data_IF_181250758625
#
_entry.id   IF_181250758625
#
_cell.length_a   1.000
_cell.length_b   1.000
_cell.length_c   1.000
_cell.angle_alpha   90.00
_cell.angle_beta   90.00
_cell.angle_gamma   90.00
#
_symmetry.space_group_name_H-M   'P 1'
#
loop_
_entity.id
_entity.type
_entity.pdbx_description
1 polymer ?
#
# COMPACT_ATOMS: atom_id res chain seq x y z
N UNK A 1 4.98 -2.91 -26.14
CA UNK A 1 4.54 -2.28 -25.18
C UNK A 1 3.74 -3.71 -24.82
N UNK A 2 3.50 -4.59 -24.15
CA UNK A 2 2.91 -5.77 -24.06
C UNK A 2 2.06 -5.35 -22.26
N UNK A 3 0.43 -5.59 -21.86
CA UNK A 3 0.10 -5.62 -20.95
C UNK A 3 -0.80 -6.93 -20.49
N UNK A 4 -0.66 -7.70 -19.74
CA UNK A 4 -0.89 -8.96 -19.14
C UNK A 4 -1.78 -8.90 -17.41
N UNK A 5 -2.51 -8.63 -17.89
CA UNK A 5 -3.87 -8.23 -16.59
C UNK A 5 -3.72 -9.69 -15.35
N UNK A 6 -3.56 -9.10 -14.57
CA UNK A 6 -3.90 -10.19 -13.16
C UNK A 6 -4.96 -10.50 -12.81
N UNK A 7 -5.96 -10.18 -13.06
CA UNK A 7 -7.60 -10.63 -12.52
C UNK A 7 -8.20 -9.20 -13.14
N UNK A 8 -9.62 -9.49 -13.13
CA UNK A 8 -10.35 -8.27 -13.93
C UNK A 8 -10.80 -7.35 -13.09
N UNK A 9 -10.11 -7.18 -11.37
CA UNK A 9 -10.86 -6.11 -10.74
C UNK A 9 -9.52 -5.11 -11.02
N UNK A 10 -8.16 -5.91 -10.62
CA UNK A 10 -7.13 -4.97 -10.82
C UNK A 10 -5.53 -5.74 -11.38
N UNK A 11 -4.62 -4.68 -11.37
CA UNK A 11 -3.43 -5.66 -11.56
C UNK A 11 -3.00 -5.96 -12.93
N UNK A 12 -1.80 -5.35 -13.17
CA UNK A 12 -1.49 -5.70 -14.47
C UNK A 12 -0.30 -6.09 -14.03
N UNK A 13 0.97 -7.10 -15.09
CA UNK A 13 2.32 -7.21 -15.46
C UNK A 13 2.37 -6.35 -16.95
N UNK A 14 3.47 -5.40 -16.96
CA UNK A 14 3.63 -4.63 -18.00
C UNK A 14 5.33 -5.35 -18.38
N UNK A 15 5.23 -5.12 -19.66
CA UNK A 15 6.79 -5.23 -20.77
C UNK A 15 7.07 -4.65 -21.41
N UNK A 16 8.47 -4.44 -21.88
CA UNK A 16 8.31 -3.55 -22.91
C UNK A 16 8.59 -1.32 -22.58
N UNK A 17 8.81 -1.57 -20.91
CA UNK A 17 9.14 -0.34 -20.45
C UNK A 17 10.38 -1.02 -19.42
N UNK A 18 11.66 0.17 -19.82
CA UNK A 18 12.83 0.29 -18.81
C UNK A 18 12.36 1.54 -17.94
N UNK A 19 12.40 0.70 -16.53
CA UNK A 19 12.24 1.89 -15.46
C UNK A 19 14.10 2.83 -15.30
N UNK A 20 14.39 2.04 -15.66
CA UNK A 20 16.09 3.35 -15.83
C UNK A 20 15.75 4.66 -16.11
N UNK A 21 14.42 4.94 -17.67
CA UNK A 21 14.51 5.83 -18.31
C UNK A 21 13.32 6.87 -17.61
N UNK A 22 13.54 7.45 -16.72
CA UNK A 22 12.75 8.45 -15.93
C UNK A 22 12.34 9.52 -16.92
N UNK A 23 12.42 9.78 -18.30
CA UNK A 23 11.63 10.53 -19.13
C UNK A 23 10.60 10.83 -18.78
N UNK A 24 10.10 12.64 -19.31
CA UNK A 24 8.68 12.78 -19.30
C UNK A 24 7.87 11.61 -19.72
N UNK A 25 8.53 11.62 -21.43
CA UNK A 25 7.20 10.51 -22.16
C UNK A 25 7.18 8.88 -21.10
N UNK A 26 7.82 8.93 -20.59
CA UNK A 26 7.97 6.83 -20.08
C UNK A 26 7.01 7.63 -18.66
N UNK A 27 7.46 8.15 -18.12
CA UNK A 27 6.81 8.06 -16.87
C UNK A 27 5.32 8.46 -16.93
N UNK A 28 4.64 9.14 -18.14
CA UNK A 28 3.39 9.76 -18.48
C UNK A 28 2.77 8.15 -18.03
N UNK A 29 3.77 7.44 -19.52
CA UNK A 29 2.94 6.12 -19.78
C UNK A 29 3.38 5.33 -18.67
N UNK A 30 4.08 5.03 -17.86
CA UNK A 30 3.54 4.07 -16.19
C UNK A 30 2.76 4.61 -15.56
N UNK A 31 2.83 5.94 -15.53
CA UNK A 31 1.49 6.88 -14.40
C UNK A 31 -0.01 6.21 -14.85
N UNK A 32 -0.51 7.01 -16.23
CA UNK A 32 -1.38 6.24 -16.99
C UNK A 32 -1.94 4.78 -17.04
N UNK A 33 -0.84 3.90 -16.52
CA UNK A 33 -0.92 2.43 -16.76
C UNK A 33 -1.76 1.74 -14.86
N UNK A 34 -0.73 2.84 -14.62
CA UNK A 34 -0.91 2.68 -12.97
C UNK A 34 -2.42 3.06 -12.16
N UNK A 35 -3.03 4.39 -13.42
CA UNK A 35 -4.21 4.97 -12.90
C UNK A 35 -5.23 4.07 -13.58
N UNK A 36 -4.91 3.61 -14.46
CA UNK A 36 -5.62 2.57 -15.43
C UNK A 36 -5.40 0.82 -14.03
N UNK A 37 -4.78 0.37 -14.25
CA UNK A 37 -4.47 -0.69 -13.35
C UNK A 37 -4.37 -0.92 -11.79
N UNK A 38 -4.47 0.56 -11.05
CA UNK A 38 -4.79 0.63 -9.63
C UNK A 38 -2.73 0.10 -9.19
N UNK A 39 -2.10 -1.31 -9.90
CA UNK A 39 -1.06 -1.67 -9.12
C UNK A 39 -0.42 -2.31 -10.66
N UNK A 40 0.74 -2.23 -10.60
CA UNK A 40 1.85 -2.33 -12.08
C UNK A 40 2.68 -3.50 -11.90
N UNK A 41 3.27 -4.35 -12.22
CA UNK A 41 4.39 -4.65 -12.14
C UNK A 41 5.28 -4.87 -13.62
N UNK A 42 6.34 -5.25 -13.08
CA UNK A 42 7.57 -4.95 -13.80
C UNK A 42 8.56 -6.05 -13.83
N UNK A 43 8.59 -6.97 -14.68
CA UNK A 43 9.90 -8.14 -13.73
C UNK A 43 10.97 -7.39 -14.63
N UNK A 44 12.31 -8.33 -14.26
CA UNK A 44 13.58 -8.24 -14.63
C UNK A 44 13.72 -6.71 -14.96
N UNK A 45 13.80 -6.18 -13.90
CA UNK A 45 14.10 -4.95 -13.55
C UNK A 45 15.19 -4.87 -12.60
N UNK A 46 16.41 -4.80 -13.07
CA UNK A 46 18.10 -4.74 -12.25
C UNK A 46 18.34 -2.97 -12.49
N UNK A 47 17.80 -2.58 -11.30
CA UNK A 47 17.65 -0.90 -11.20
C UNK A 47 18.66 -1.16 -10.11
N UNK A 48 19.43 0.12 -9.92
CA UNK A 48 20.27 0.58 -8.40
C UNK A 48 19.26 1.13 -7.15
N UNK A 49 19.99 1.64 -6.12
CA UNK A 49 19.01 2.34 -5.31
C UNK A 49 18.76 3.88 -6.06
N UNK A 50 19.56 4.24 -6.52
CA UNK A 50 19.60 5.92 -7.28
C UNK A 50 18.64 5.87 -8.60
N UNK A 51 18.81 4.51 -8.80
CA UNK A 51 17.20 4.68 -10.18
C UNK A 51 16.13 4.50 -9.49
N UNK A 52 15.82 3.29 -8.37
CA UNK A 52 14.85 3.27 -8.02
C UNK A 52 14.17 4.84 -7.39
N UNK A 53 15.25 5.91 -6.51
CA UNK A 53 15.04 6.91 -6.38
C UNK A 53 14.87 7.76 -7.31
N UNK A 54 14.96 7.77 -8.39
CA UNK A 54 14.71 8.38 -9.15
C UNK A 54 13.81 8.77 -10.01
N UNK A 55 13.24 7.32 -9.86
CA UNK A 55 11.93 6.70 -10.44
C UNK A 55 10.84 7.43 -8.99
N UNK A 56 10.99 6.87 -8.48
CA UNK A 56 10.16 7.36 -7.21
C UNK A 56 9.70 8.98 -7.01
N UNK A 57 11.12 9.87 -7.40
CA UNK A 57 10.85 11.28 -7.44
C UNK A 57 9.61 11.78 -8.01
N UNK A 58 10.05 11.02 -9.62
CA UNK A 58 8.83 11.42 -10.64
C UNK A 58 6.94 11.14 -9.62
N UNK A 59 6.94 10.69 -9.08
CA UNK A 59 5.70 10.50 -7.67
C UNK A 59 5.54 11.60 -7.22
N UNK A 60 6.43 12.11 -6.86
CA UNK A 60 6.44 13.44 -5.85
C UNK A 60 7.42 13.62 -4.89
N UNK A 61 7.00 13.79 -3.82
CA UNK A 61 8.73 14.48 -2.87
C UNK A 61 8.19 13.08 -1.48
N UNK A 62 9.55 12.15 -1.51
CA UNK A 62 9.95 10.92 -0.66
C UNK A 62 9.67 11.38 0.39
N UNK A 63 9.33 10.54 0.93
CA UNK A 63 9.15 10.44 2.50
C UNK A 63 10.25 9.23 2.81
N UNK A 64 10.82 9.24 4.42
CA UNK A 64 11.01 9.01 5.32
C UNK A 64 10.28 7.88 6.52
N UNK A 65 10.18 6.56 6.73
CA UNK A 65 9.47 6.04 6.87
C UNK A 65 9.33 6.14 8.83
N UNK A 66 8.65 6.63 9.58
CA UNK A 66 9.06 7.29 11.00
C UNK A 66 9.13 6.12 12.23
N UNK A 67 9.18 4.96 11.69
CA UNK A 67 9.54 4.21 12.84
C UNK A 67 10.59 3.09 12.06
N UNK A 68 11.14 2.87 11.47
CA UNK A 68 11.83 2.30 10.29
C UNK A 68 12.95 2.83 9.72
N UNK A 69 14.36 2.69 9.90
CA UNK A 69 15.48 3.08 9.53
C UNK A 69 15.10 2.77 8.33
N UNK A 70 15.59 3.66 7.31
CA UNK A 70 15.88 3.37 5.82
C UNK A 70 17.38 3.06 5.95
N UNK A 71 17.61 2.97 4.21
CA UNK A 71 19.17 2.81 4.33
C UNK A 71 20.65 3.76 4.52
N UNK A 72 21.46 3.86 4.70
CA UNK A 72 22.02 5.23 5.30
C UNK A 72 22.47 6.00 4.04
N UNK A 73 22.42 6.05 2.95
CA UNK A 73 22.82 6.50 1.64
C UNK A 73 21.16 7.14 0.98
N UNK A 74 19.82 6.29 1.70
CA UNK A 74 18.44 6.35 0.74
C UNK A 74 17.92 6.34 2.03
N UNK A 75 17.86 7.33 2.71
CA UNK A 75 16.89 7.11 3.95
C UNK A 75 15.48 6.88 3.57
N UNK A 76 15.18 7.10 2.71
CA UNK A 76 13.89 6.84 2.05
C UNK A 76 13.43 5.43 1.71
N UNK A 77 14.30 5.09 1.12
CA UNK A 77 14.35 3.62 1.00
C UNK A 77 14.43 1.99 2.44
N UNK A 78 13.42 1.72 2.26
CA UNK A 78 13.24 0.31 3.65
C UNK A 78 13.45 -0.65 3.04
N UNK A 79 14.31 -1.60 3.72
CA UNK A 79 14.61 -2.89 3.63
C UNK A 79 14.16 -3.65 4.16
N UNK A 80 12.87 -4.39 3.74
CA UNK A 80 12.27 -5.47 4.35
C UNK A 80 13.03 -6.64 4.51
N UNK A 81 13.38 -7.44 5.22
CA UNK A 81 13.94 -8.71 5.50
C UNK A 81 13.32 -9.40 6.21
N UNK A 82 12.55 -10.94 5.68
CA UNK A 82 12.02 -11.95 6.52
C UNK A 82 13.48 -12.81 6.59
N UNK A 83 13.63 -13.34 7.65
CA UNK A 83 14.02 -14.66 8.01
C UNK A 83 13.63 -15.99 8.03
N UNK A 84 14.09 -17.00 7.49
CA UNK A 84 13.79 -18.55 7.73
C UNK A 84 12.95 -19.01 8.63
N UNK A 85 13.53 -18.45 9.98
CA UNK A 85 13.24 -18.83 11.38
C UNK A 85 12.15 -17.54 12.45
N UNK A 86 12.18 -16.65 10.84
CA UNK A 86 10.60 -15.40 11.71
C UNK A 86 9.17 -16.40 11.76
N UNK A 87 8.68 -16.42 12.46
CA UNK A 87 7.20 -16.59 12.43
C UNK A 87 5.96 -15.54 12.14
N UNK A 88 6.59 -14.04 12.15
CA UNK A 88 5.73 -12.80 11.86
C UNK A 88 6.35 -12.02 10.58
N UNK A 89 5.22 -12.11 9.93
CA UNK A 89 5.41 -11.21 8.54
C UNK A 89 5.04 -9.88 8.78
N UNK A 90 6.07 -9.28 7.92
CA UNK A 90 5.66 -8.10 7.66
C UNK A 90 4.79 -7.91 6.95
N UNK A 91 3.61 -6.70 6.72
CA UNK A 91 2.34 -6.65 6.05
C UNK A 91 1.15 -8.01 5.48
N UNK A 92 1.18 -8.63 6.53
CA UNK A 92 0.29 -9.64 6.98
C UNK A 92 -0.64 -9.68 6.53
N UNK A 93 -1.34 -8.24 7.21
CA UNK A 93 -2.91 -7.78 7.36
C UNK A 93 -3.24 -6.79 6.15
N UNK A 94 -4.29 -6.63 5.43
CA UNK A 94 -5.05 -5.75 4.90
C UNK A 94 -4.39 -4.27 5.55
N UNK A 95 -3.29 -3.87 4.48
CA UNK A 95 -2.84 -1.92 4.94
C UNK A 95 -3.21 -1.32 4.25
N UNK A 96 -3.13 -0.12 4.17
CA UNK A 96 -2.80 1.11 2.87
C UNK A 96 -2.00 2.02 3.77
N UNK A 97 -0.49 1.93 3.43
CA UNK A 97 0.72 2.65 3.69
C UNK A 97 0.74 3.49 4.46
N UNK A 98 1.36 4.40 5.88
CA UNK A 98 1.18 5.34 6.58
C UNK A 98 -0.34 6.36 6.19
N UNK A 99 -1.05 5.32 6.46
CA UNK A 99 -2.84 5.85 5.89
C UNK A 99 -3.12 6.86 7.32
N UNK A 100 -1.91 6.66 8.31
CA UNK A 100 -2.35 7.27 9.45
C UNK A 100 -2.16 8.87 9.48
N UNK A 101 -0.88 9.64 8.39
CA UNK A 101 -0.01 10.38 8.33
C UNK A 101 -1.36 11.42 7.80
N UNK A 102 -1.14 12.53 8.15
CA UNK A 102 -2.21 13.88 7.93
C UNK A 102 -2.17 13.67 6.26
N UNK A 103 -1.02 13.63 5.55
CA UNK A 103 -1.24 13.26 4.07
C UNK A 103 -0.73 11.95 3.49
N UNK A 104 -1.40 10.74 3.79
CA UNK A 104 -1.19 9.88 3.20
C UNK A 104 -0.39 9.73 1.70
N UNK A 105 0.67 8.73 1.97
CA UNK A 105 1.47 8.52 0.49
C UNK A 105 0.80 8.18 -0.32
N UNK A 106 1.13 8.70 -1.79
CA UNK A 106 0.91 8.83 -2.68
C UNK A 106 0.69 6.94 -3.37
N UNK A 107 1.78 6.60 -3.20
CA UNK A 107 2.19 5.32 -4.43
C UNK A 107 3.83 5.03 -3.58
N UNK A 108 3.63 3.73 -3.73
CA UNK A 108 4.68 3.11 -2.84
C UNK A 108 5.43 1.97 -3.98
N UNK A 109 7.08 2.31 -4.28
CA UNK A 109 7.55 1.43 -5.29
C UNK A 109 7.91 0.21 -4.50
N UNK A 110 7.82 -1.00 -4.97
CA UNK A 110 8.71 -2.28 -4.32
C UNK A 110 9.70 -2.54 -4.93
N UNK A 111 10.23 -2.98 -4.63
CA UNK A 111 11.66 -3.95 -5.62
C UNK A 111 12.10 -5.16 -4.82
N UNK A 112 11.54 -6.37 -5.61
CA UNK A 112 11.89 -7.42 -4.76
C UNK A 112 13.51 -7.77 -5.40
N UNK A 113 14.48 -8.22 -4.08
CA UNK A 113 15.64 -8.65 -4.46
C UNK A 113 15.91 -10.02 -4.16
N UNK A 114 15.67 -10.76 -2.94
CA UNK A 114 15.53 -12.10 -2.80
C UNK A 114 14.00 -12.70 -2.49
N UNK A 115 13.88 -14.10 -3.18
CA UNK A 115 12.02 -14.06 -3.01
C UNK A 115 12.39 -15.90 -2.64
N UNK A 116 11.55 -16.30 -2.01
CA UNK A 116 11.55 -17.54 -1.44
C UNK A 116 10.91 -18.24 -2.65
N UNK A 117 11.38 -19.67 -3.06
CA UNK A 117 10.76 -20.59 -3.91
C UNK A 117 9.52 -20.59 -4.32
N UNK A 118 8.72 -20.79 -2.96
CA UNK A 118 7.70 -20.58 -2.61
C UNK A 118 6.86 -19.97 -1.71
N UNK A 119 5.77 -19.35 -1.73
CA UNK A 119 5.01 -17.90 -1.09
C UNK A 119 5.39 -17.09 -0.96
N UNK A 120 5.77 -16.29 -0.29
CA UNK A 120 5.74 -14.52 -0.25
C UNK A 120 4.76 -13.40 -1.15
N UNK A 121 3.63 -14.18 -1.64
CA UNK A 121 3.37 -13.56 -2.26
C UNK A 121 2.51 -12.46 -1.98
N UNK A 122 2.04 -11.37 -2.66
CA UNK A 122 1.30 -10.07 -2.46
C UNK A 122 0.02 -10.11 -2.95
N UNK A 123 -1.09 -9.63 -1.84
CA UNK A 123 -2.41 -9.19 -2.20
C UNK A 123 -2.49 -7.98 -2.65
N UNK A 124 -3.69 -6.80 -3.10
CA UNK A 124 -3.72 -6.26 -3.92
C UNK A 124 -5.29 -6.00 -4.04
N UNK A 125 -6.18 -5.10 -3.25
CA UNK A 125 -7.85 -4.60 -3.34
C UNK A 125 -8.25 -3.45 -4.12
N UNK A 126 -8.37 -3.72 -4.56
CA UNK A 126 -9.47 -2.36 -5.57
C UNK A 126 -10.26 -1.47 -4.51
N UNK A 127 -9.54 -0.67 -4.00
CA UNK A 127 -10.95 0.39 -3.10
C UNK A 127 -11.32 1.39 -4.38
N UNK A 128 -11.84 1.56 -5.61
CA UNK A 128 -12.60 2.00 -6.62
C UNK A 128 -13.79 1.02 -6.16
N UNK A 129 -13.85 0.01 -6.93
CA UNK A 129 -14.21 -1.15 -6.95
C UNK A 129 -15.07 -1.63 -5.62
N UNK A 130 -14.62 -1.53 -4.36
CA UNK A 130 -14.89 -1.68 -2.93
C UNK A 130 -15.95 -0.87 -3.25
N UNK A 131 -15.44 0.71 -3.43
CA UNK A 131 -16.80 1.41 -2.88
C UNK A 131 -17.54 1.23 -4.17
N UNK A 132 -17.51 0.99 -5.61
CA UNK A 132 -18.83 0.76 -6.22
C UNK A 132 -19.77 -0.30 -6.11
N UNK A 133 -19.54 -1.04 -5.31
CA UNK A 133 -19.77 -2.76 -5.08
C UNK A 133 -20.42 -2.53 -4.02
N UNK A 134 -20.37 -1.43 -3.06
CA UNK A 134 -21.18 -1.56 -1.42
C UNK A 134 -22.15 -1.95 -1.51
N UNK A 135 -22.60 -2.50 -0.53
CA UNK A 135 -24.19 -2.08 -0.11
C UNK A 135 -24.35 -0.39 -0.04
N UNK A 136 -25.89 -0.54 -0.46
CA UNK A 136 -26.45 0.94 -0.28
C UNK A 136 -26.61 1.63 0.89
N UNK A 137 -27.14 1.07 1.66
CA UNK A 137 -27.42 1.04 2.96
C UNK A 137 -26.16 1.72 4.11
N UNK A 138 -24.67 0.97 3.86
CA UNK A 138 -23.94 1.14 4.20
C UNK A 138 -23.05 2.50 3.54
N UNK A 139 -23.54 2.31 2.47
CA UNK A 139 -23.29 3.83 1.60
C UNK A 139 -23.45 4.73 2.06
N UNK A 140 -24.71 4.96 2.32
CA UNK A 140 -25.41 6.27 3.00
C UNK A 140 -25.28 6.38 4.51
N UNK A 141 -25.02 5.25 5.49
CA UNK A 141 -24.35 5.53 6.86
C UNK A 141 -22.80 6.52 6.78
N UNK A 142 -22.12 5.90 5.57
CA UNK A 142 -20.41 6.33 5.78
C UNK A 142 -20.19 7.63 5.08
N UNK A 143 -20.88 7.86 3.79
CA UNK A 143 -20.31 8.83 2.51
C UNK A 143 -19.89 10.15 3.14
N UNK A 144 -20.39 10.70 4.27
CA UNK A 144 -19.92 11.58 5.01
C UNK A 144 -19.40 11.96 6.58
N UNK A 145 -18.84 10.24 6.24
CA UNK A 145 -18.12 10.43 7.53
C UNK A 145 -16.18 10.43 7.46
N UNK A 146 -15.99 10.45 8.30
CA UNK A 146 -14.68 10.06 8.94
C UNK A 146 -14.31 9.11 9.52
N UNK A 147 -12.70 8.62 9.21
CA UNK A 147 -12.83 7.34 10.38
C UNK A 147 -10.96 8.13 11.21
N UNK A 148 -10.59 7.73 12.28
CA UNK A 148 -9.63 8.10 12.84
C UNK A 148 -8.83 6.57 12.27
N UNK A 149 -7.42 6.96 11.57
CA UNK A 149 -6.05 6.11 11.41
C UNK A 149 -5.16 6.36 12.21
N UNK A 150 -4.67 5.24 12.79
CA UNK A 150 -3.90 5.35 13.99
C UNK A 150 -2.86 4.41 13.74
N UNK A 151 -1.08 4.69 14.14
CA UNK A 151 0.18 4.17 14.14
C UNK A 151 -0.50 2.66 15.39
N UNK A 152 -0.91 3.16 16.61
CA UNK A 152 -1.09 2.09 17.59
C UNK A 152 -1.88 0.44 16.84
N UNK A 153 -1.01 -0.46 17.43
CA UNK A 153 -1.26 -1.79 16.46
C UNK A 153 -0.28 -2.10 15.65
N UNK A 154 0.56 -0.68 15.19
CA UNK A 154 1.62 -1.16 14.43
C UNK A 154 2.78 -1.85 15.33
N UNK A 155 2.14 -1.71 16.74
CA UNK A 155 3.44 -2.36 17.88
C UNK A 155 3.53 -4.06 17.52
N UNK A 156 3.04 -4.44 17.25
CA UNK A 156 2.99 -5.81 17.08
C UNK A 156 4.36 -5.96 15.71
N UNK A 157 4.18 -5.29 14.94
CA UNK A 157 5.22 -4.71 13.83
C UNK A 157 6.63 -4.67 14.70
N UNK A 158 6.60 -3.49 15.52
CA UNK A 158 7.78 -2.88 16.03
C UNK A 158 8.64 -4.08 16.90
N UNK A 159 8.15 -5.07 17.72
CA UNK A 159 8.65 -5.67 18.22
C UNK A 159 9.40 -6.68 17.27
N UNK A 160 8.97 -7.41 15.93
CA UNK A 160 10.05 -7.81 14.86
C UNK A 160 10.77 -6.44 14.59
N UNK A 161 10.79 -5.15 14.63
CA UNK A 161 12.22 -4.38 14.42
C UNK A 161 12.85 -4.41 14.70
N UNK A 162 12.53 -5.06 16.70
CA UNK A 162 14.37 -4.68 17.33
C UNK A 162 15.05 -5.93 16.71
N UNK A 163 14.62 -6.62 15.95
CA UNK A 163 15.91 -7.57 15.26
C UNK A 163 16.23 -7.10 14.40
N UNK A 164 15.88 -6.12 13.20
CA UNK A 164 16.41 -5.55 12.58
C UNK A 164 17.57 -4.86 12.79
N UNK A 165 18.80 -4.61 12.24
CA UNK A 165 19.92 -3.57 12.72
C UNK A 165 19.75 -2.39 13.33
N UNK A 166 20.27 -1.79 14.04
CA UNK A 166 20.58 -0.60 14.59
C UNK A 166 19.03 0.16 15.34
N UNK A 167 18.04 -0.62 15.43
CA UNK A 167 16.60 0.01 16.20
C UNK A 167 17.29 -0.07 17.70
N UNK A 168 18.10 1.40 18.16
CA UNK A 168 17.95 1.91 19.28
C UNK A 168 16.11 2.15 19.76
N UNK A 169 16.13 1.81 20.48
CA UNK A 169 15.08 2.38 21.53
C UNK A 169 14.13 3.64 21.40
N UNK A 170 13.21 3.45 19.90
CA UNK A 170 12.59 4.89 19.55
C UNK A 170 11.64 5.01 20.63
N UNK A 171 11.58 6.27 21.45
CA UNK A 171 10.41 6.47 21.94
C UNK A 171 9.40 6.59 20.97
N UNK A 172 8.16 5.61 21.04
CA UNK A 172 7.49 5.39 19.23
C UNK A 172 6.13 6.43 20.11
N UNK A 173 6.09 7.60 19.31
CA UNK A 173 4.91 8.26 19.68
C UNK A 173 3.72 7.95 18.72
N UNK A 174 2.97 7.57 18.85
CA UNK A 174 1.43 7.83 18.30
C UNK A 174 1.14 8.70 16.99
N UNK A 175 1.16 8.48 15.87
CA UNK A 175 0.25 9.40 14.66
C UNK A 175 -0.68 8.63 14.53
N UNK A 176 -1.79 9.53 14.32
CA UNK A 176 -3.00 9.77 14.56
C UNK A 176 -3.55 10.94 13.74
N UNK A 177 -4.38 10.25 12.51
CA UNK A 177 -5.40 11.70 12.00
C UNK A 177 -6.83 10.64 11.54
N UNK A 178 -7.49 12.09 11.22
CA UNK A 178 -8.82 11.87 10.46
C UNK A 178 -9.13 11.81 9.20
N UNK A 179 -9.77 10.60 8.65
CA UNK A 179 -9.61 11.03 6.72
C UNK A 179 -10.89 10.48 6.78
N UNK A 180 -11.78 11.40 5.58
CA UNK A 180 -12.85 10.90 5.19
C UNK A 180 -12.83 9.26 4.75
N UNK A 181 -14.13 8.35 4.79
CA UNK A 181 -14.39 7.26 4.52
C UNK A 181 -14.00 7.19 3.38
N UNK A 182 -14.77 7.80 2.36
CA UNK A 182 -14.96 8.19 1.01
C UNK A 182 -14.24 9.04 0.80
N UNK A 183 -12.80 8.73 -0.11
CA UNK A 183 -12.25 9.54 -0.65
C UNK A 183 -12.55 9.95 -2.34
N UNK A 184 -12.29 11.08 -2.81
CA UNK A 184 -12.08 11.39 -4.57
C UNK A 184 -10.83 10.92 -4.82
N UNK A 185 -10.67 10.19 -5.57
CA UNK A 185 -8.78 10.50 -5.88
C UNK A 185 -8.86 11.42 -7.08
N UNK A 186 -7.48 12.17 -6.65
CA UNK A 186 -7.24 13.20 -7.05
C UNK A 186 -7.11 13.70 -8.72
N UNK A 187 -6.98 11.90 -8.90
CA UNK A 187 -5.88 12.25 -10.84
C UNK A 187 -7.25 11.73 -11.55
N UNK A 188 -7.99 10.35 -11.26
CA UNK A 188 -9.14 10.23 -11.64
C UNK A 188 -10.27 10.78 -11.31
N UNK A 189 -10.72 11.02 -10.63
CA UNK A 189 -11.86 11.86 -10.08
C UNK A 189 -12.70 10.63 -9.22
N UNK A 190 -12.54 9.89 -9.68
CA UNK A 190 -13.43 8.73 -9.01
C UNK A 190 -13.17 8.43 -7.26
N UNK A 191 -14.31 7.78 -6.84
CA UNK A 191 -14.86 7.59 -5.02
C UNK A 191 -13.94 6.07 -4.91
N UNK A 192 -13.46 6.38 -3.95
CA UNK A 192 -12.57 5.15 -3.20
C UNK A 192 -12.87 5.45 -1.47
N UNK A 193 -13.20 3.70 -1.66
CA UNK A 193 -13.58 3.50 0.25
C UNK A 193 -12.29 3.68 0.46
N UNK A 194 -11.84 4.68 1.81
CA UNK A 194 -10.75 4.40 2.26
C UNK A 194 -10.47 4.43 3.68
N UNK A 195 -10.52 2.61 3.66
CA UNK A 195 -10.28 2.34 5.44
C UNK A 195 -9.20 0.93 5.14
N UNK A 196 -8.52 0.21 6.08
CA UNK A 196 -8.12 -0.90 5.97
C UNK A 196 -8.12 -1.39 7.52
N UNK A 197 -7.91 -2.55 7.66
CA UNK A 197 -7.52 -3.45 8.91
C UNK A 197 -6.55 -2.68 9.76
N UNK A 198 -5.36 -2.79 9.02
CA UNK A 198 -4.88 -2.60 10.24
C UNK A 198 -4.45 -1.02 10.96
N UNK A 199 -4.91 -0.02 10.23
CA UNK A 199 -4.40 1.51 10.88
C UNK A 199 -5.81 2.12 11.27
N UNK A 200 -7.39 1.79 10.75
CA UNK A 200 -8.24 1.83 10.39
C UNK A 200 -9.21 1.62 12.18
N UNK A 201 -9.45 2.83 13.28
CA UNK A 201 -9.52 2.29 14.67
C UNK A 201 -10.80 2.70 14.77
N UNK A 202 -11.40 3.74 14.62
CA UNK A 202 -13.20 3.84 15.00
C UNK A 202 -13.78 5.08 13.39
N UNK A 203 -15.13 4.95 13.45
CA UNK A 203 -15.70 5.69 12.75
C UNK A 203 -15.75 6.95 13.92
N UNK A 204 -15.92 8.30 13.09
CA UNK A 204 -16.08 9.65 14.16
C UNK A 204 -18.05 9.79 14.16
N UNK A 205 -18.30 9.94 15.40
CA UNK A 205 -20.19 10.36 15.09
C UNK A 205 -21.02 8.97 15.35
N UNK A 206 -19.90 7.89 15.55
CA UNK A 206 -21.04 6.78 16.32
C UNK A 206 -20.31 5.78 17.32
N UNK A 207 -21.35 5.17 18.12
CA UNK A 207 -20.85 4.66 19.05
C UNK A 207 -20.08 3.66 18.78
N UNK A 208 -18.90 3.01 19.76
CA UNK A 208 -18.34 1.72 19.82
C UNK A 208 -18.89 0.50 19.25
N UNK A 209 -19.86 0.20 19.82
CA UNK A 209 -20.55 -0.96 19.31
C UNK A 209 -20.53 -1.25 16.91
N UNK A 210 -21.71 -0.13 17.08
CA UNK A 210 -21.94 0.51 15.85
C UNK A 210 -20.67 0.60 14.80
N UNK A 211 -19.87 1.66 14.99
CA UNK A 211 -17.82 1.50 14.54
C UNK A 211 -17.50 0.44 14.53
N UNK A 212 -17.76 -0.78 15.04
CA UNK A 212 -16.88 -1.52 15.17
C UNK A 212 -17.60 -2.79 14.05
N UNK A 213 -18.99 -2.84 14.27
CA UNK A 213 -19.90 -3.74 13.47
C UNK A 213 -19.81 -2.94 12.10
N UNK A 214 -19.67 -1.73 11.54
CA UNK A 214 -19.60 -0.86 9.79
C UNK A 214 -18.01 -1.64 9.42
N UNK A 215 -17.20 -1.06 10.63
CA UNK A 215 -15.88 -1.23 10.07
C UNK A 215 -15.56 -2.73 9.86
N UNK A 216 -16.33 -3.93 10.38
CA UNK A 216 -15.65 -5.02 9.95
C UNK A 216 -16.40 -5.58 8.64
N UNK A 217 -17.61 -5.13 8.64
CA UNK A 217 -18.33 -5.07 7.37
C UNK A 217 -17.19 -4.71 5.83
N UNK A 218 -17.36 -3.17 6.34
CA UNK A 218 -16.40 -2.93 4.97
C UNK A 218 -14.72 -3.99 5.24
N UNK A 219 -14.20 -4.14 5.96
CA UNK A 219 -13.03 -4.86 5.87
C UNK A 219 -13.05 -6.22 5.49
N UNK A 220 -14.44 -7.21 5.49
CA UNK A 220 -14.93 -8.49 5.11
C UNK A 220 -15.00 -7.82 3.98
N UNK A 221 -15.58 -6.76 3.54
CA UNK A 221 -15.98 -6.29 2.03
C UNK A 221 -15.04 -6.02 0.59
N UNK A 222 -13.73 -5.29 1.43
CA UNK A 222 -12.30 -4.93 0.81
C UNK A 222 -11.56 -6.27 0.28
N UNK A 223 -11.98 -7.28 1.46
CA UNK A 223 -10.97 -8.37 1.11
C UNK A 223 -11.64 -9.63 -0.01
N UNK A 224 -12.91 -9.43 -0.34
CA UNK A 224 -13.27 -10.58 -1.72
C UNK A 224 -12.56 -10.37 -2.51
N UNK A 225 -12.20 -11.81 -2.99
CA UNK A 225 -11.31 -12.29 -4.00
C UNK A 225 -11.89 -11.52 -5.89
N UNK A 226 -13.08 -11.51 -5.66
CA UNK A 226 -13.49 -10.29 -7.14
C UNK A 226 -12.77 -8.72 -7.22
N UNK A 227 -12.34 -8.32 -6.03
CA UNK A 227 -12.36 -7.01 -5.91
C UNK A 227 -10.36 -6.85 -5.73
N UNK A 228 -9.93 -8.23 -5.53
CA UNK A 228 -8.14 -8.75 -5.59
C UNK A 228 -7.65 -9.17 -6.76
N UNK A 229 -6.41 -8.88 -6.20
CA UNK A 229 -5.60 -9.49 -7.18
C UNK A 229 -4.08 -10.17 -6.23
N UNK A 230 -3.83 -11.23 -6.73
CA UNK A 230 -2.53 -11.74 -6.11
C UNK A 230 -1.06 -12.17 -7.00
N UNK A 231 -0.29 -11.83 -6.54
CA UNK A 231 1.25 -11.66 -7.34
C UNK A 231 1.88 -12.39 -6.84
N UNK A 232 2.42 -13.09 -7.58
CA UNK A 232 3.39 -13.75 -7.25
C UNK A 232 4.81 -13.35 -7.62
N UNK A 233 5.70 -13.19 -6.90
CA UNK A 233 7.11 -12.21 -6.88
C UNK A 233 8.10 -13.05 -7.60
N UNK A 234 8.92 -12.48 -8.45
CA UNK A 234 10.42 -13.22 -8.88
C UNK A 234 11.37 -12.29 -8.92
N UNK A 235 12.95 -12.37 -8.35
CA UNK A 235 13.73 -11.67 -8.27
C UNK A 235 13.81 -10.53 -9.42
N UNK A 236 14.12 -9.19 -9.02
CA UNK A 236 14.25 -8.17 -9.95
C UNK A 236 13.06 -7.51 -10.68
N UNK A 237 11.57 -7.71 -9.38
CA UNK A 237 10.27 -7.37 -10.12
C UNK A 237 10.31 -6.07 -9.26
N UNK A 238 10.18 -5.05 -9.78
CA UNK A 238 9.45 -3.60 -9.66
C UNK A 238 7.98 -3.98 -9.41
N UNK A 239 7.19 -3.46 -8.69
CA UNK A 239 5.94 -3.19 -8.28
C UNK A 239 5.48 -1.57 -7.82
N UNK A 240 4.75 -1.07 -8.78
CA UNK A 240 4.12 0.64 -8.51
C UNK A 240 2.70 0.33 -7.99
#
# INVERSE_FOLDING_TARGET
MEVKFLSGALGAEIKGIDLKDTSDQNFKKINDLLLEHKVIFFRNQKITEEEHKALAEKFGPLETHAYVKGLDKFPEIVRIIKAEDEKNQWGENWHSDVSYNVKPTKAVIIKSIKIPPVGGDTCFANMELAWETLDEKIKEKIKDKKAVHSSLGAEFFLDNYKKMEGNKKRNYEEYSNEHPIVRTHPETGKKILFVNWTYTKKIIGLDKKESDEILNKLFEHQAKLELTCRFTWTENTVCI
#
